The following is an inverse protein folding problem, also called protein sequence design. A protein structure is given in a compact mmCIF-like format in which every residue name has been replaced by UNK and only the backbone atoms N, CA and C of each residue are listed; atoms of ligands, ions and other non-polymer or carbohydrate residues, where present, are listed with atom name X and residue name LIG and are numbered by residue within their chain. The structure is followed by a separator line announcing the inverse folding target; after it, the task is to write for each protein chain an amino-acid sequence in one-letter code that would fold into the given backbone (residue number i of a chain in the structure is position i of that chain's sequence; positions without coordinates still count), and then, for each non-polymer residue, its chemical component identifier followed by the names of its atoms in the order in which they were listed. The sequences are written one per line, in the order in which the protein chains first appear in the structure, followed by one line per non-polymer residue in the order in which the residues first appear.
data_IF_197783262333
#
_entry.id   IF_197783262333
#
_cell.length_a   1.000
_cell.length_b   1.000
_cell.length_c   1.000
_cell.angle_alpha   90.00
_cell.angle_beta   90.00
_cell.angle_gamma   90.00
#
_symmetry.space_group_name_H-M   'P 1'
#
loop_
_entity.id
_entity.type
_entity.pdbx_description
1 polymer ?
#
# COMPACT_ATOMS: atom_id res chain seq x y z
N UNK A 1 -8.56 8.38 22.93
CA UNK A 1 -8.26 9.45 23.07
C UNK A 1 -7.03 9.52 22.17
N UNK A 2 -7.19 10.73 21.67
CA UNK A 2 -6.96 11.20 20.30
C UNK A 2 -4.87 11.29 20.51
N UNK A 3 -4.30 11.16 19.63
CA UNK A 3 -2.72 11.23 19.94
C UNK A 3 -2.27 12.91 20.06
N UNK A 4 -2.09 13.05 20.91
CA UNK A 4 -1.07 14.36 20.88
C UNK A 4 -0.12 14.37 20.19
N UNK A 5 0.33 15.34 19.24
CA UNK A 5 1.28 15.55 18.74
C UNK A 5 2.88 15.26 18.75
N UNK A 6 2.89 15.97 20.25
CA UNK A 6 4.07 15.83 20.98
C UNK A 6 4.64 14.38 21.69
N UNK A 7 3.86 13.88 21.98
CA UNK A 7 3.56 12.40 22.27
C UNK A 7 3.98 11.20 21.14
N UNK A 8 3.22 12.15 19.76
CA UNK A 8 4.04 11.31 18.77
C UNK A 8 5.26 11.97 18.27
N UNK A 9 5.90 12.91 18.33
CA UNK A 9 7.18 13.34 18.01
C UNK A 9 7.82 12.15 18.90
N UNK A 10 7.36 12.20 20.57
CA UNK A 10 8.12 11.12 21.77
C UNK A 10 8.61 9.93 21.15
N UNK A 11 7.41 9.68 20.53
CA UNK A 11 7.44 7.64 20.14
C UNK A 11 8.08 7.53 18.77
N UNK A 12 8.29 8.42 18.01
CA UNK A 12 8.95 8.58 16.82
C UNK A 12 10.58 8.93 17.25
N UNK A 13 10.82 9.77 18.37
CA UNK A 13 11.91 9.95 18.21
C UNK A 13 12.80 8.25 19.36
N UNK A 14 11.83 7.86 20.36
CA UNK A 14 12.22 6.76 20.98
C UNK A 14 12.26 5.44 20.10
N UNK A 15 11.18 5.33 19.46
CA UNK A 15 11.80 4.37 17.95
C UNK A 15 12.47 4.70 16.65
N UNK A 16 13.58 5.61 16.57
CA UNK A 16 14.13 6.09 15.64
C UNK A 16 15.34 4.48 14.85
N UNK A 17 15.37 3.70 16.03
CA UNK A 17 15.99 2.56 14.70
C UNK A 17 15.24 1.85 14.22
N UNK A 18 13.88 1.89 13.72
CA UNK A 18 13.03 1.62 12.99
C UNK A 18 12.73 2.80 11.81
N UNK A 19 13.48 4.08 11.81
CA UNK A 19 13.86 4.81 10.56
C UNK A 19 12.44 4.63 10.24
N UNK A 20 11.11 5.13 10.41
CA UNK A 20 10.08 5.17 10.03
C UNK A 20 9.82 6.50 9.19
N UNK A 21 10.75 7.78 9.38
CA UNK A 21 10.47 8.92 9.32
C UNK A 21 11.95 9.79 8.25
N UNK A 22 11.66 10.22 7.55
CA UNK A 22 12.48 11.16 6.50
C UNK A 22 12.68 12.23 7.34
N UNK A 23 11.96 13.04 7.95
CA UNK A 23 11.70 14.39 7.77
C UNK A 23 10.93 14.62 9.26
N UNK A 24 10.67 15.09 10.12
CA UNK A 24 9.57 15.84 11.13
C UNK A 24 9.29 16.98 10.40
N UNK A 25 7.39 17.52 10.93
CA UNK A 25 7.07 18.78 10.56
C UNK A 25 7.44 19.45 11.51
N UNK A 26 7.28 21.07 11.47
CA UNK A 26 7.70 21.68 12.33
C UNK A 26 5.85 22.43 12.81
N UNK A 27 4.96 21.93 12.52
CA UNK A 27 3.83 22.18 12.97
C UNK A 27 3.44 22.08 14.53
N UNK A 28 2.71 22.97 14.73
CA UNK A 28 2.22 22.99 15.97
C UNK A 28 1.12 23.22 16.80
N UNK A 29 0.14 22.62 15.82
CA UNK A 29 -1.48 22.57 15.56
C UNK A 29 -1.85 21.35 16.42
N UNK A 30 -3.30 21.40 17.11
CA UNK A 30 -3.66 20.08 17.69
C UNK A 30 -4.74 19.63 16.66
N UNK A 31 -4.80 18.25 17.14
CA UNK A 31 -5.76 17.83 15.60
C UNK A 31 -5.53 16.40 15.75
N UNK A 32 -5.94 15.57 14.87
CA UNK A 32 -5.56 14.17 14.54
C UNK A 32 -4.09 14.03 13.78
N UNK A 33 -3.23 13.39 14.15
CA UNK A 33 -2.01 13.06 13.86
C UNK A 33 -1.73 12.37 12.53
N UNK A 34 -1.28 12.92 11.49
CA UNK A 34 -1.17 12.06 10.08
C UNK A 34 0.06 11.90 9.78
N UNK A 35 0.61 11.09 9.74
CA UNK A 35 2.10 10.75 8.61
C UNK A 35 1.61 10.56 7.14
N UNK A 36 2.67 11.43 6.58
CA UNK A 36 2.82 11.48 4.86
C UNK A 36 3.57 10.98 4.18
N UNK A 37 3.63 9.99 3.65
CA UNK A 37 4.09 9.31 2.98
C UNK A 37 5.34 10.44 1.66
N UNK A 38 6.64 10.10 1.71
CA UNK A 38 7.74 11.42 1.67
C UNK A 38 7.18 11.49 -0.15
N UNK A 39 6.33 10.81 -0.98
CA UNK A 39 6.33 11.18 -2.34
C UNK A 39 4.79 12.43 -2.24
N UNK A 40 4.14 12.33 -1.29
CA UNK A 40 2.90 13.47 -1.61
C UNK A 40 3.48 15.08 -0.92
N UNK A 41 3.29 15.98 -1.68
CA UNK A 41 3.85 17.42 -1.57
C UNK A 41 2.94 18.00 0.22
N UNK A 42 4.12 18.41 0.83
CA UNK A 42 3.66 19.10 2.25
C UNK A 42 4.18 20.17 2.23
N UNK A 43 3.43 21.42 1.69
CA UNK A 43 3.70 22.68 2.02
C UNK A 43 4.70 22.79 3.41
N UNK A 44 5.93 23.58 2.92
CA UNK A 44 6.98 23.95 3.78
C UNK A 44 8.41 22.38 4.12
N UNK A 45 7.82 21.54 3.96
CA UNK A 45 8.44 20.35 3.64
C UNK A 45 9.21 20.05 1.88
N UNK A 46 10.36 19.36 2.37
CA UNK A 46 10.55 18.59 0.94
C UNK A 46 10.30 17.41 0.51
N UNK A 47 9.95 16.84 -0.53
CA UNK A 47 9.71 16.09 -1.02
C UNK A 47 10.97 15.11 -1.73
N UNK A 48 11.07 14.71 -1.24
CA UNK A 48 12.38 13.65 -1.58
C UNK A 48 12.15 12.48 -2.42
N UNK A 49 10.88 11.81 -2.17
CA UNK A 49 10.07 10.32 -2.97
C UNK A 49 11.26 9.15 -2.75
N UNK A 50 11.64 9.29 -1.23
CA UNK A 50 13.17 8.23 -0.48
C UNK A 50 14.63 8.59 -2.06
N UNK A 51 14.44 8.96 -2.75
CA UNK A 51 15.94 9.29 -3.80
C UNK A 51 16.86 10.85 -3.29
N UNK A 52 17.89 10.85 -3.99
CA UNK A 52 18.41 11.90 -3.53
C UNK A 52 18.50 13.44 -5.40
N UNK A 53 17.33 12.41 -6.15
CA UNK A 53 17.70 13.16 -7.41
C UNK A 53 16.69 14.12 -7.60
N UNK A 54 16.03 14.57 -6.82
CA UNK A 54 14.47 15.51 -6.62
C UNK A 54 15.56 16.64 -5.89
N UNK A 55 14.80 17.46 -6.31
CA UNK A 55 15.20 19.30 -5.94
C UNK A 55 15.03 19.65 -4.23
N UNK A 56 16.19 19.52 -3.41
CA UNK A 56 15.81 19.65 -2.39
C UNK A 56 15.16 21.31 -1.68
N UNK A 57 14.34 21.72 -2.60
CA UNK A 57 13.18 22.94 -2.01
C UNK A 57 12.19 22.33 -1.42
N UNK A 58 11.63 22.86 -0.71
CA UNK A 58 10.40 22.99 0.03
C UNK A 58 8.92 23.21 -0.61
N UNK A 59 7.98 22.30 -0.46
CA UNK A 59 6.54 22.04 -1.61
C UNK A 59 6.58 23.55 -1.15
N UNK A 60 5.47 24.78 -2.34
CA UNK A 60 4.64 25.86 -2.06
C UNK A 60 3.87 25.76 -1.43
N UNK A 61 3.14 24.27 -2.21
CA UNK A 61 1.74 24.20 -1.85
C UNK A 61 1.89 22.87 -1.27
N UNK A 62 0.55 22.56 -0.48
CA UNK A 62 0.17 21.24 0.14
C UNK A 62 -0.30 20.33 -1.09
N UNK A 63 -0.14 19.27 -1.23
CA UNK A 63 -1.35 18.11 -2.54
C UNK A 63 -2.19 18.17 -2.11
N UNK A 64 -3.44 18.24 -3.08
CA UNK A 64 -4.66 18.32 -2.53
C UNK A 64 -5.11 17.35 -1.78
N UNK A 65 -4.79 16.16 -1.95
CA UNK A 65 -5.22 15.08 -0.15
C UNK A 65 -4.63 16.19 0.97
N UNK A 66 -3.51 16.81 1.16
CA UNK A 66 -2.84 16.92 2.53
C UNK A 66 -3.83 18.54 3.02
N UNK A 67 -3.55 19.07 1.72
CA UNK A 67 -4.95 20.38 1.90
C UNK A 67 -6.51 19.96 2.63
N UNK A 68 -6.73 18.72 1.92
CA UNK A 68 -7.97 18.12 2.43
C UNK A 68 -8.41 17.64 3.88
N UNK A 69 -7.40 16.91 4.27
CA UNK A 69 -7.09 16.60 5.33
C UNK A 69 -7.17 17.69 6.66
N UNK A 70 -6.40 18.68 6.43
CA UNK A 70 -6.28 19.85 7.11
C UNK A 70 -6.91 20.15 7.36
N UNK A 71 -8.13 20.45 6.35
CA UNK A 71 -9.99 21.23 6.69
C UNK A 71 -10.22 20.25 7.46
N UNK A 72 -10.28 18.94 7.75
CA UNK A 72 -11.03 17.68 8.95
C UNK A 72 -10.16 18.36 10.08
N UNK A 73 -9.12 18.83 10.08
CA UNK A 73 -8.61 19.40 11.63
C UNK A 73 -6.99 18.25 11.99
N UNK A 74 -6.99 17.56 10.95
CA UNK A 74 -5.47 16.65 10.64
C UNK A 74 -4.39 17.74 11.11
N UNK A 75 -3.27 17.08 11.35
CA UNK A 75 -2.21 17.75 11.74
C UNK A 75 -0.90 16.87 11.49
N UNK A 76 0.34 17.14 10.14
CA UNK A 76 1.42 16.29 9.38
C UNK A 76 2.29 16.11 10.80
N UNK A 77 2.65 15.40 11.33
CA UNK A 77 4.15 14.78 12.28
C UNK A 77 5.36 14.87 11.49
N UNK A 78 5.22 14.24 10.05
CA UNK A 78 6.04 14.36 9.43
C UNK A 78 5.92 13.04 8.16
N UNK A 79 7.17 13.66 7.27
CA UNK A 79 7.25 12.88 6.06
C UNK A 79 7.79 11.11 6.44
N UNK A 80 6.99 9.98 5.84
CA UNK A 80 7.56 8.74 6.17
C UNK A 80 8.29 8.11 5.04
N UNK A 81 9.69 7.63 5.42
CA UNK A 81 10.51 6.85 5.01
C UNK A 81 9.47 5.69 3.95
N UNK A 82 10.31 5.60 3.14
CA UNK A 82 9.81 4.50 1.96
C UNK A 82 11.02 4.22 0.85
N UNK A 83 10.40 3.27 0.00
CA UNK A 83 11.66 2.04 -1.37
C UNK A 83 11.80 3.46 -1.92
N UNK A 84 12.71 4.41 -2.54
CA UNK A 84 13.01 4.68 -3.24
C UNK A 84 12.21 5.02 -4.55
N UNK A 85 11.80 6.23 -4.70
CA UNK A 85 10.68 6.27 -5.73
C UNK A 85 9.39 5.59 -6.28
N UNK A 86 9.09 5.08 -5.05
CA UNK A 86 8.00 3.95 -4.64
C UNK A 86 8.07 2.54 -5.74
N UNK A 87 9.28 2.23 -6.07
CA UNK A 87 9.55 1.06 -6.76
C UNK A 87 10.05 0.02 -6.58
N UNK A 88 9.69 -0.34 -5.08
CA UNK A 88 9.69 -1.78 -4.85
C UNK A 88 9.19 -2.11 -3.58
N UNK A 89 9.47 -3.40 -3.40
CA UNK A 89 8.22 -3.61 -2.12
C UNK A 89 8.95 -3.99 -0.58
N UNK A 90 10.07 -3.88 -0.09
CA UNK A 90 10.65 -4.34 0.77
C UNK A 90 10.53 -2.80 1.82
N UNK A 91 10.95 -1.51 1.12
CA UNK A 91 11.84 -0.11 2.06
C UNK A 91 13.10 -0.36 2.51
N UNK A 92 13.76 -1.15 1.84
CA UNK A 92 15.16 -0.97 1.89
C UNK A 92 15.65 0.18 1.12
N UNK A 93 15.92 1.05 1.90
CA UNK A 93 16.35 2.05 1.29
C UNK A 93 18.00 2.62 0.83
N UNK A 94 18.60 2.85 -0.22
CA UNK A 94 19.90 2.98 -0.07
C UNK A 94 20.47 4.52 0.55
N UNK A 95 19.75 5.04 0.30
CA UNK A 95 19.75 6.86 0.68
C UNK A 95 19.73 7.26 2.00
N UNK A 96 17.94 6.77 2.87
CA UNK A 96 17.84 6.99 4.33
C UNK A 96 17.55 5.42 5.00
N UNK A 97 18.24 4.79 4.55
CA UNK A 97 18.65 3.38 5.19
C UNK A 97 17.41 2.47 5.60
N UNK A 98 17.15 1.08 5.63
CA UNK A 98 15.69 0.46 5.67
C UNK A 98 14.67 0.96 7.02
N UNK A 99 13.91 0.86 6.28
CA UNK A 99 12.47 0.48 7.43
C UNK A 99 12.34 -0.53 8.05
N UNK A 100 12.82 -0.54 9.45
CA UNK A 100 12.64 -1.73 9.92
C UNK A 100 11.27 -2.25 10.45
N UNK A 101 10.92 -3.33 10.59
CA UNK A 101 9.38 -4.17 11.04
C UNK A 101 9.40 -3.98 12.36
N UNK A 102 8.38 -3.65 12.64
CA UNK A 102 8.16 -3.27 14.29
C UNK A 102 8.18 -4.49 15.03
N UNK A 103 7.51 -5.91 14.71
CA UNK A 103 7.68 -7.29 15.25
C UNK A 103 9.37 -7.77 15.49
N UNK A 104 9.90 -7.54 14.41
CA UNK A 104 11.42 -8.13 14.30
C UNK A 104 12.12 -7.12 13.54
N UNK A 105 13.13 -6.29 13.97
CA UNK A 105 13.56 -5.33 13.54
C UNK A 105 14.69 -5.34 11.96
N UNK A 106 15.10 -6.62 12.65
CA UNK A 106 16.07 -7.76 11.64
C UNK A 106 15.65 -7.89 10.30
N UNK A 107 13.80 -7.81 10.26
CA UNK A 107 13.15 -7.52 9.17
C UNK A 107 12.87 -6.60 8.15
N UNK A 108 11.92 -6.72 6.95
CA UNK A 108 11.83 -5.62 6.05
C UNK A 108 10.19 -5.14 6.80
N UNK A 109 9.87 -3.94 6.65
CA UNK A 109 8.66 -3.11 7.03
C UNK A 109 7.54 -3.70 5.90
N UNK A 110 8.15 -4.34 4.90
CA UNK A 110 6.90 -4.31 3.83
C UNK A 110 7.33 -2.71 3.23
N UNK A 111 7.36 -2.82 1.32
CA UNK A 111 6.90 -1.43 1.06
C UNK A 111 6.49 -1.52 -0.31
N UNK A 112 5.73 -0.05 -0.83
CA UNK A 112 7.22 0.88 -0.36
C UNK A 112 6.41 2.03 0.43
N UNK A 113 5.43 1.94 1.09
CA UNK A 113 5.00 2.59 2.27
C UNK A 113 5.46 2.15 3.60
N UNK A 114 6.52 1.51 3.28
CA UNK A 114 6.51 0.76 5.07
C UNK A 114 6.91 1.87 6.04
N UNK A 115 7.54 2.89 6.22
CA UNK A 115 7.77 3.82 6.96
C UNK A 115 5.73 4.49 7.84
N UNK A 116 4.99 4.18 6.63
CA UNK A 116 3.65 5.27 7.35
C UNK A 116 3.33 3.35 7.93
N UNK A 117 3.21 2.53 7.02
CA UNK A 117 2.92 1.56 8.53
C UNK A 117 3.37 1.13 9.88
N UNK A 118 4.78 1.08 9.51
CA UNK A 118 5.59 1.35 10.89
C UNK A 118 5.14 2.48 11.76
N UNK A 119 4.57 3.42 11.16
CA UNK A 119 4.32 4.71 12.08
C UNK A 119 2.98 4.48 12.94
N UNK A 120 2.07 3.88 11.76
CA UNK A 120 1.07 3.63 12.52
C UNK A 120 0.85 2.47 13.69
N UNK A 121 1.77 1.28 13.31
CA UNK A 121 2.10 0.28 14.37
C UNK A 121 2.36 0.73 15.61
N UNK A 122 3.19 1.61 15.49
CA UNK A 122 4.18 1.83 16.52
C UNK A 122 3.56 3.31 17.40
N UNK A 123 1.90 3.54 16.65
CA UNK A 123 1.16 4.57 17.18
C UNK A 123 2.18 5.89 17.03
N UNK A 124 3.04 6.16 15.93
CA UNK A 124 4.07 7.28 16.44
C UNK A 124 2.80 8.55 15.04
N UNK A 125 1.44 7.66 14.72
CA UNK A 125 0.47 8.37 14.28
C UNK A 125 -0.91 8.25 13.99
N UNK A 126 -1.95 8.68 14.59
CA UNK A 126 -3.21 7.74 14.66
C UNK A 126 -3.88 7.36 12.84
N UNK A 127 -3.28 7.82 12.25
CA UNK A 127 -3.27 6.95 10.63
C UNK A 127 -1.91 8.03 9.88
N UNK A 128 -1.79 6.93 8.31
CA UNK A 128 -0.95 7.97 7.75
C UNK A 128 -1.63 7.13 5.97
N UNK A 129 -0.79 8.41 4.99
CA UNK A 129 -0.93 8.38 3.92
C UNK A 129 0.01 7.19 3.45
N UNK A 130 -0.70 6.45 2.61
CA UNK A 130 -0.10 5.92 1.74
C UNK A 130 -0.21 5.53 0.24
N UNK A 131 0.64 5.27 -0.84
CA UNK A 131 0.91 5.23 -1.94
C UNK A 131 0.51 3.80 -2.54
N UNK A 132 -0.17 2.88 -3.07
CA UNK A 132 -0.52 1.64 -4.08
C UNK A 132 -0.38 1.57 -5.47
N UNK A 133 0.62 1.33 -5.96
CA UNK A 133 0.66 0.36 -7.59
C UNK A 133 0.66 -0.69 -7.66
N UNK A 134 1.54 -1.28 -6.68
CA UNK A 134 1.74 -2.71 -7.10
C UNK A 134 1.35 -3.56 -5.38
N UNK A 135 0.91 -3.09 -4.69
CA UNK A 135 0.77 -3.44 -3.61
C UNK A 135 0.89 -2.85 -2.31
N UNK A 136 1.93 -1.16 -2.93
CA UNK A 136 2.63 -0.36 -1.89
C UNK A 136 1.68 -0.01 -0.40
N UNK A 137 0.07 0.01 -0.37
CA UNK A 137 -0.07 -0.05 1.12
C UNK A 137 -0.55 -1.39 2.00
N UNK A 138 -0.99 -2.23 0.81
CA UNK A 138 -1.30 -3.57 1.16
C UNK A 138 0.10 -4.78 1.88
N UNK A 139 1.11 -4.38 1.14
CA UNK A 139 2.42 -5.02 1.72
C UNK A 139 3.36 -4.73 2.46
N UNK A 140 2.94 -3.34 3.20
CA UNK A 140 3.21 -2.83 4.75
C UNK A 140 2.43 -3.37 5.36
N UNK A 141 1.10 -3.07 4.98
CA UNK A 141 -0.24 -3.34 5.88
C UNK A 141 0.24 -4.90 6.47
N UNK A 142 0.38 -5.66 5.75
CA UNK A 142 -0.11 -7.14 6.07
C UNK A 142 1.51 -7.58 6.60
N UNK A 143 2.10 -7.07 6.62
CA UNK A 143 3.93 -7.42 7.10
C UNK A 143 3.92 -6.81 8.43
N UNK A 144 3.54 -5.37 8.83
CA UNK A 144 3.66 -4.90 10.28
C UNK A 144 1.99 -4.93 10.74
N UNK A 145 1.01 -5.79 10.66
CA UNK A 145 0.14 -6.26 11.06
C UNK A 145 -0.82 -4.69 11.15
N UNK A 146 -1.07 -3.73 10.21
CA UNK A 146 -1.88 -3.05 10.56
C UNK A 146 -2.99 -3.24 9.62
N UNK A 147 -3.83 -2.04 9.39
CA UNK A 147 -4.91 -2.40 8.28
C UNK A 147 -4.43 -1.25 7.40
N UNK A 148 -4.76 -1.59 6.16
CA UNK A 148 -4.50 -0.83 4.60
C UNK A 148 -5.48 -0.89 3.70
N UNK A 149 -5.79 0.60 3.35
CA UNK A 149 -7.13 0.23 2.51
C UNK A 149 -6.41 1.24 1.05
N UNK A 150 -6.72 0.43 -0.09
CA UNK A 150 -6.55 0.74 -1.30
C UNK A 150 -7.67 1.07 -1.65
N UNK A 151 -8.26 2.36 -2.24
CA UNK A 151 -9.52 2.97 -2.30
C UNK A 151 -9.77 2.34 -4.41
N UNK A 152 -10.98 2.64 -5.12
CA UNK A 152 -10.85 2.07 -6.50
C UNK A 152 -9.95 3.59 -6.86
N UNK A 153 -9.51 2.67 -8.15
CA UNK A 153 -8.59 3.17 -8.74
C UNK A 153 -9.31 5.15 -9.00
N UNK A 154 -8.52 5.89 -8.92
CA UNK A 154 -8.97 7.50 -8.95
C UNK A 154 -10.57 7.99 -7.82
N UNK A 155 -10.04 7.62 -6.86
CA UNK A 155 -11.18 7.93 -5.63
C UNK A 155 -10.46 9.11 -4.95
N UNK A 156 -9.20 9.41 -4.84
CA UNK A 156 -8.93 10.14 -4.68
C UNK A 156 -7.48 10.98 -5.56
N UNK A 157 -7.14 12.01 -5.92
CA UNK A 157 -7.04 12.57 -6.85
C UNK A 157 -5.19 12.97 -6.39
N UNK A 158 -4.21 12.34 -7.42
CA UNK A 158 -2.69 12.03 -6.96
C UNK A 158 -1.82 13.54 -7.45
N UNK A 159 -2.23 14.57 -7.57
CA UNK A 159 -1.48 16.05 -8.34
C UNK A 159 -1.07 16.09 -6.59
N UNK A 160 0.48 16.64 -6.92
CA UNK A 160 1.31 17.00 -5.98
C UNK A 160 1.59 15.87 -5.61
N UNK A 161 1.62 14.50 -6.15
CA UNK A 161 2.35 13.59 -5.82
C UNK A 161 3.49 12.91 -7.20
N UNK A 162 4.99 12.15 -6.33
CA UNK A 162 5.60 11.97 -7.54
C UNK A 162 5.40 10.20 -8.26
N UNK A 163 5.11 10.31 -9.17
CA UNK A 163 4.74 9.22 -9.65
C UNK A 163 5.31 8.12 -9.81
N UNK A 164 4.83 6.74 -9.47
CA UNK A 164 5.44 5.68 -10.60
C UNK A 164 4.52 5.22 -11.67
N UNK A 165 3.21 5.38 -11.11
CA UNK A 165 2.58 4.27 -12.64
C UNK A 165 1.45 5.55 -12.25
N UNK A 166 0.86 6.68 -13.30
CA UNK A 166 0.23 7.11 -13.51
C UNK A 166 -1.10 6.57 -13.96
N UNK A 167 -1.28 5.67 -14.46
CA UNK A 167 -2.36 4.80 -15.31
C UNK A 167 -2.73 4.16 -13.65
N UNK A 168 -1.77 3.79 -12.46
CA UNK A 168 -2.11 2.65 -11.44
C UNK A 168 -1.99 3.46 -10.33
N UNK A 169 -1.25 4.02 -9.82
CA UNK A 169 -0.97 5.06 -8.77
C UNK A 169 -2.68 5.23 -7.98
N UNK A 170 -2.73 4.58 -6.91
CA UNK A 170 -3.56 4.97 -5.74
C UNK A 170 -3.10 5.42 -4.55
N UNK A 171 -3.77 6.65 -3.95
CA UNK A 171 -3.33 7.19 -2.80
C UNK A 171 -4.06 6.02 -1.55
N UNK A 172 -4.05 6.00 -0.03
CA UNK A 172 -4.90 5.23 0.46
C UNK A 172 -4.60 5.42 1.97
N UNK A 173 -5.56 5.37 2.79
CA UNK A 173 -4.69 4.97 4.47
C UNK A 173 -4.35 3.95 4.58
N UNK A 174 -3.39 4.06 5.77
CA UNK A 174 -2.87 2.76 6.49
C UNK A 174 -3.25 3.22 7.80
N UNK A 175 -3.76 3.00 8.80
CA UNK A 175 -4.22 2.75 10.24
C UNK A 175 -4.28 1.43 11.25
N UNK A 176 -4.78 2.06 12.41
CA UNK A 176 -5.06 0.53 13.69
C UNK A 176 -5.95 -0.24 13.31
N UNK A 177 -7.18 0.23 12.44
CA UNK A 177 -8.50 -0.09 12.11
C UNK A 177 -9.25 0.00 11.01
N UNK A 178 -10.08 -0.55 10.67
CA UNK A 178 -10.89 0.01 9.45
C UNK A 178 -12.31 1.00 9.78
N UNK A 179 -12.46 1.17 11.23
CA UNK A 179 -13.19 2.12 11.15
C UNK A 179 -12.03 3.62 10.87
N UNK A 180 -10.70 3.37 11.38
CA UNK A 180 -9.94 4.75 11.22
C UNK A 180 -9.51 4.93 9.70
N UNK A 181 -9.48 3.65 9.39
CA UNK A 181 -9.23 3.78 7.47
C UNK A 181 -10.60 4.20 7.11
N UNK A 182 -11.37 3.91 7.06
CA UNK A 182 -12.83 4.54 6.77
C UNK A 182 -12.60 5.93 6.69
N UNK A 183 -12.83 6.41 8.14
CA UNK A 183 -12.81 7.87 8.42
C UNK A 183 -11.60 8.18 7.73
N UNK A 184 -10.18 8.21 7.42
CA UNK A 184 -9.29 8.58 6.81
C UNK A 184 -9.45 8.90 5.45
N UNK A 185 -10.39 7.60 4.51
CA UNK A 185 -10.67 7.70 3.70
C UNK A 185 -11.51 9.03 3.21
N UNK A 186 -12.34 8.97 3.68
CA UNK A 186 -13.04 10.27 3.76
C UNK A 186 -13.02 11.44 3.94
N UNK A 187 -11.71 11.63 4.51
CA UNK A 187 -11.15 13.40 4.72
C UNK A 187 -10.08 13.36 3.62
N UNK A 188 -9.52 12.39 2.89
CA UNK A 188 -8.74 11.86 1.95
C UNK A 188 -9.60 12.03 0.80
N UNK A 189 -10.18 11.63 0.19
CA UNK A 189 -11.89 11.79 -0.91
C UNK A 189 -12.84 13.24 -0.93
N UNK A 190 -12.92 13.59 0.49
CA UNK A 190 -14.10 14.31 0.43
C UNK A 190 -15.61 13.49 0.42
N UNK A 191 -15.34 11.90 0.50
CA UNK A 191 -16.68 11.25 -0.01
C UNK A 191 -16.90 10.85 0.95
N UNK A 192 -18.11 10.71 1.38
CA UNK A 192 -18.64 10.21 2.91
C UNK A 192 -18.54 8.77 2.77
N UNK A 193 -17.93 7.91 3.35
CA UNK A 193 -17.55 6.40 3.52
C UNK A 193 -18.39 6.31 5.10
N UNK A 194 -19.43 5.28 5.03
CA UNK A 194 -20.59 4.86 6.75
C UNK A 194 -19.73 3.55 7.07
N UNK A 195 -19.23 3.38 7.72
CA UNK A 195 -19.41 1.97 8.44
C UNK A 195 -20.70 0.96 8.54
N UNK A 196 -21.00 0.33 7.64
CA UNK A 196 -22.24 -0.54 7.97
C UNK A 196 -21.69 -1.97 7.98
N UNK A 197 -21.20 -2.68 8.69
CA UNK A 197 -20.84 -3.99 8.52
C UNK A 197 -22.15 -5.01 7.80
N UNK A 198 -21.25 -5.73 6.79
CA UNK A 198 -22.64 -6.41 6.22
C UNK A 198 -22.27 -7.48 7.25
N UNK A 199 -23.93 -8.31 7.33
CA UNK A 199 -24.09 -9.28 8.21
C UNK A 199 -24.44 -10.62 7.12
N UNK A 200 -22.86 -11.82 7.59
CA UNK A 200 -23.26 -12.54 6.62
C UNK A 200 -22.20 -11.70 4.97
N UNK A 201 -21.13 -12.00 4.87
CA UNK A 201 -20.68 -11.16 3.71
C UNK A 201 -20.90 -12.58 2.61
N UNK A 202 -21.12 -12.65 1.65
CA UNK A 202 -20.50 -13.52 0.66
C UNK A 202 -19.64 -13.58 0.23
N UNK A 203 -18.43 -14.68 0.70
CA UNK A 203 -16.78 -14.51 0.42
C UNK A 203 -16.60 -15.81 -0.74
N UNK A 204 -15.49 -15.49 -1.72
CA UNK A 204 -15.01 -15.78 -2.41
C UNK A 204 -13.71 -16.28 -2.79
N UNK A 205 -12.83 -17.31 -2.81
CA UNK A 205 -11.82 -17.06 -3.28
C UNK A 205 -11.46 -17.62 -4.74
N UNK A 206 -10.66 -16.24 -5.29
CA UNK A 206 -10.45 -16.63 -6.83
C UNK A 206 -9.22 -17.89 -6.95
N UNK A 207 -10.23 -19.19 -7.54
CA UNK A 207 -9.75 -20.25 -7.94
C UNK A 207 -8.42 -20.50 -8.32
N UNK A 208 -7.52 -21.26 -7.90
CA UNK A 208 -6.36 -21.47 -8.42
C UNK A 208 -5.25 -20.62 -8.33
N UNK A 209 -5.52 -19.63 -7.40
CA UNK A 209 -4.86 -18.18 -7.00
C UNK A 209 -3.48 -18.14 -6.19
N UNK A 210 -4.16 -19.10 -4.91
CA UNK A 210 -3.29 -19.27 -3.58
C UNK A 210 -2.37 -20.33 -3.77
N UNK A 211 -1.05 -19.99 -3.97
CA UNK A 211 -0.62 -21.29 -4.10
C UNK A 211 0.94 -20.80 -3.70
N UNK A 212 1.91 -21.76 -3.61
CA UNK A 212 3.71 -21.23 -2.71
C UNK A 212 3.60 -20.36 -1.75
N UNK A 213 2.40 -20.80 -0.59
CA UNK A 213 2.79 -19.76 0.59
C UNK A 213 3.97 -20.21 1.57
N UNK A 214 4.58 -19.38 2.38
CA UNK A 214 5.45 -19.65 3.46
C UNK A 214 4.31 -20.40 4.26
N UNK A 215 5.47 -20.62 5.51
CA UNK A 215 4.79 -21.48 6.77
C UNK A 215 3.91 -20.68 7.04
N UNK A 216 4.33 -19.47 7.47
CA UNK A 216 3.57 -18.75 7.94
C UNK A 216 2.55 -18.04 7.87
N UNK A 217 2.47 -17.82 6.42
CA UNK A 217 1.26 -17.32 5.74
C UNK A 217 0.18 -18.54 5.39
N UNK A 218 0.54 -19.56 4.94
CA UNK A 218 -0.10 -21.03 5.06
C UNK A 218 -1.11 -21.15 6.23
N UNK A 219 -0.37 -20.73 7.48
CA UNK A 219 -1.26 -21.46 8.74
C UNK A 219 -2.21 -20.17 8.89
N UNK A 220 -1.74 -18.79 8.61
CA UNK A 220 -3.40 -17.69 8.66
C UNK A 220 -4.18 -18.18 7.41
N UNK A 221 -3.39 -18.83 6.02
CA UNK A 221 -4.83 -19.20 5.08
C UNK A 221 -5.43 -19.75 5.34
N UNK A 222 -4.44 -20.96 6.15
CA UNK A 222 -5.75 -21.95 6.37
C UNK A 222 -6.78 -22.07 7.44
N UNK A 223 -6.57 -20.90 8.27
CA UNK A 223 -7.22 -20.31 9.12
C UNK A 223 -8.80 -19.26 8.98
N UNK A 224 -8.31 -18.32 7.67
CA UNK A 224 -9.51 -17.57 7.27
C UNK A 224 -10.01 -18.06 6.19
N UNK A 225 -9.90 -19.12 5.23
CA UNK A 225 -9.93 -19.73 3.76
C UNK A 225 -11.07 -20.64 3.95
N UNK A 226 -11.29 -21.23 5.91
CA UNK A 226 -12.17 -22.60 5.74
C UNK A 226 -13.22 -21.75 5.66
N UNK A 227 -14.10 -22.68 5.07
CA UNK A 227 -15.26 -22.75 4.69
C UNK A 227 -15.47 -21.30 3.45
N UNK A 228 -14.79 -21.01 3.09
CA UNK A 228 -14.81 -20.15 1.95
C UNK A 228 -15.12 -20.85 0.25
N UNK A 229 -15.68 -20.90 -0.66
CA UNK A 229 -16.03 -21.57 -1.64
C UNK A 229 -14.83 -20.62 -2.68
N UNK A 230 -13.91 -21.85 -3.58
CA UNK A 230 -13.93 -21.00 -4.79
C UNK A 230 -14.19 -20.34 -5.68
N UNK A 231 -13.82 -19.64 -6.34
CA UNK A 231 -15.00 -19.21 -7.63
C UNK A 231 -14.05 -18.40 -8.65
N UNK A 232 -14.58 -18.99 -9.70
CA UNK A 232 -13.95 -18.49 -11.13
C UNK A 232 -13.76 -16.90 -11.10
N UNK A 233 -12.68 -16.54 -12.14
CA UNK A 233 -11.98 -15.17 -11.44
C UNK A 233 -10.86 -15.63 -12.86
N UNK A 234 -10.35 -14.43 -13.58
CA UNK A 234 -9.29 -14.36 -14.76
C UNK A 234 -8.25 -14.77 -14.07
N UNK A 235 -7.19 -14.62 -15.12
CA UNK A 235 -5.97 -15.43 -14.84
C UNK A 235 -5.20 -14.67 -14.03
N UNK A 236 -4.35 -14.74 -12.86
CA UNK A 236 -3.77 -13.71 -11.71
C UNK A 236 -2.15 -13.44 -12.90
N UNK A 237 -1.71 -14.31 -13.44
CA UNK A 237 -0.19 -13.78 -13.74
C UNK A 237 -0.84 -13.24 -14.92
N UNK A 238 -1.79 -13.31 -15.91
CA UNK A 238 -2.56 -12.02 -17.31
C UNK A 238 -2.76 -10.66 -16.35
N UNK A 239 -3.28 -10.55 -15.66
CA UNK A 239 -3.54 -9.36 -14.79
C UNK A 239 -2.16 -8.61 -14.07
N UNK A 240 -1.49 -9.57 -13.59
CA UNK A 240 0.04 -9.30 -12.95
C UNK A 240 0.99 -8.80 -14.09
N UNK A 241 1.18 -9.55 -15.14
CA UNK A 241 1.88 -9.19 -16.69
C UNK A 241 1.49 -7.90 -17.00
N UNK A 242 0.20 -7.90 -17.39
CA UNK A 242 -0.68 -6.16 -18.00
C UNK A 242 -0.47 -5.36 -17.08
N UNK A 243 -0.35 -5.44 -15.62
CA UNK A 243 -0.19 -4.21 -14.70
C UNK A 243 1.38 -4.03 -14.67
N UNK A 244 2.61 -4.83 -14.77
CA UNK A 244 3.37 -5.06 -14.89
C UNK A 244 4.49 -4.38 -15.77
N UNK A 245 3.64 -4.61 -16.63
CA UNK A 245 4.51 -3.51 -18.02
C UNK A 245 4.02 -2.32 -17.94
N UNK A 246 2.36 -2.04 -17.80
CA UNK A 246 2.23 -0.51 -17.49
C UNK A 246 2.91 0.56 -16.48
N UNK A 247 3.02 -0.41 -15.30
CA UNK A 247 4.05 0.24 -14.64
C UNK A 247 5.55 0.88 -14.91
N UNK A 248 6.34 -0.44 -15.38
CA UNK A 248 7.42 -0.57 -15.61
C UNK A 248 8.00 0.58 -17.27
N UNK A 249 6.81 0.87 -17.77
CA UNK A 249 6.99 1.96 -19.07
C UNK A 249 6.45 3.26 -18.56
N UNK A 250 5.43 3.46 -17.60
CA UNK A 250 5.47 4.51 -17.34
C UNK A 250 6.43 5.38 -16.19
N UNK A 251 7.03 4.42 -15.66
CA UNK A 251 7.93 4.56 -14.55
C UNK A 251 9.07 4.79 -15.26
N UNK A 252 9.66 4.34 -16.68
CA UNK A 252 10.71 4.63 -17.15
C UNK A 252 10.59 5.97 -17.71
N UNK A 253 9.12 6.03 -18.17
CA UNK A 253 8.63 7.17 -18.98
C UNK A 253 9.32 8.39 -18.50
N UNK A 254 9.12 8.50 -16.83
CA UNK A 254 9.31 9.31 -15.98
C UNK A 254 10.63 9.99 -15.54
N UNK A 255 11.20 8.97 -15.43
CA UNK A 255 12.86 8.73 -14.43
C UNK A 255 13.89 9.20 -16.00
N UNK A 256 13.26 8.53 -17.55
CA UNK A 256 14.34 8.49 -18.43
C UNK A 256 14.79 9.78 -18.69
N UNK A 257 15.18 10.72 -18.64
CA UNK A 257 16.30 11.84 -18.47
C UNK A 257 17.15 11.47 -17.41
N UNK A 258 16.97 11.11 -15.96
CA UNK A 258 17.64 10.73 -14.78
C UNK A 258 18.58 9.61 -14.64
N UNK A 259 17.97 8.66 -15.50
CA UNK A 259 18.22 7.56 -15.36
C UNK A 259 19.53 7.08 -16.65
N UNK A 260 19.38 8.38 -17.68
CA UNK A 260 20.38 8.46 -18.21
C UNK A 260 21.56 9.49 -17.87
N UNK A 261 21.42 10.68 -17.35
CA UNK A 261 21.82 11.52 -16.94
C UNK A 261 23.04 11.16 -15.73
N UNK A 262 22.58 10.72 -14.65
CA UNK A 262 23.02 10.85 -13.36
C UNK A 262 22.35 9.45 -12.60
N UNK A 263 22.55 7.96 -13.73
CA UNK A 263 22.02 6.77 -13.16
C UNK A 263 22.97 6.04 -11.55
N UNK A 264 23.79 6.95 -11.32
CA UNK A 264 24.55 6.07 -10.42
C UNK A 264 23.91 7.08 -8.92
N UNK A 265 22.92 8.11 -9.30
CA UNK A 265 21.98 8.64 -7.72
C UNK A 265 20.93 7.92 -7.39
N UNK A 266 20.53 6.47 -8.52
CA UNK A 266 19.70 5.41 -7.91
C UNK A 266 20.49 4.56 -7.14
N UNK A 267 19.65 3.64 -6.34
CA UNK A 267 19.36 2.29 -5.81
C UNK A 267 19.75 1.40 -7.34
N UNK A 268 20.50 0.76 -7.14
CA UNK A 268 20.93 -0.69 -7.60
C UNK A 268 19.57 -1.16 -8.67
N UNK A 269 18.47 -1.74 -7.59
CA UNK A 269 17.20 -2.25 -8.25
C UNK A 269 16.39 -0.94 -8.80
N UNK A 270 16.34 0.32 -8.05
CA UNK A 270 15.50 1.21 -8.69
C UNK A 270 16.14 1.14 -10.46
N UNK A 271 17.09 1.27 -10.28
CA UNK A 271 18.09 1.61 -12.31
C UNK A 271 17.88 0.40 -12.82
N UNK A 272 17.84 -0.70 -12.12
CA UNK A 272 17.23 -2.02 -12.66
C UNK A 272 15.73 -2.15 -13.28
N UNK A 273 15.14 -1.56 -12.32
CA UNK A 273 13.78 -1.87 -13.24
C UNK A 273 13.66 -0.10 -14.05
N UNK A 274 14.19 0.39 -14.24
CA UNK A 274 13.65 1.84 -15.27
C UNK A 274 14.45 1.64 -16.22
N UNK A 275 15.17 0.78 -16.12
CA UNK A 275 16.63 0.41 -17.61
C UNK A 275 15.49 -1.35 -18.16
N UNK A 276 14.56 -1.87 -17.43
CA UNK A 276 14.41 -2.93 -17.99
C UNK A 276 12.56 -2.27 -18.40
N UNK A 277 11.97 -1.11 -18.06
CA UNK A 277 10.96 -0.24 -18.64
C UNK A 277 11.54 0.91 -19.65
N UNK A 278 12.69 0.79 -20.14
CA UNK A 278 13.32 1.46 -21.54
C UNK A 278 13.45 0.29 -22.52
N UNK A 279 13.81 -0.64 -21.94
CA UNK A 279 14.09 -1.66 -22.40
C UNK A 279 12.90 -2.46 -23.62
N UNK A 280 11.68 -2.59 -22.92
CA UNK A 280 10.44 -2.94 -23.57
C UNK A 280 10.12 -2.23 -25.06
N UNK A 281 9.63 -2.99 -26.17
CA UNK A 281 9.34 -2.41 -27.08
C UNK A 281 8.07 -1.76 -27.10
N UNK A 282 7.80 -0.85 -27.97
CA UNK A 282 6.43 -0.16 -27.88
C UNK A 282 5.03 -0.99 -28.75
N UNK A 283 5.44 -2.07 -29.45
CA UNK A 283 4.49 -3.70 -29.96
C UNK A 283 4.21 -4.29 -28.61
N UNK A 284 5.25 -4.95 -27.95
CA UNK A 284 4.80 -5.40 -26.60
C UNK A 284 4.39 -4.55 -25.85
N UNK A 285 4.31 -3.62 -25.63
CA UNK A 285 3.73 -2.58 -24.80
C UNK A 285 1.92 -2.69 -25.59
N UNK A 286 1.40 -2.58 -26.73
CA UNK A 286 0.55 -2.46 -27.20
C UNK A 286 -0.19 -3.84 -27.20
N UNK A 287 0.03 -4.81 -26.96
CA UNK A 287 -0.72 -5.85 -26.96
C UNK A 287 -1.27 -5.82 -25.75
N UNK A 288 -0.15 -5.31 -24.41
CA UNK A 288 -0.94 -5.40 -23.10
C UNK A 288 -2.31 -4.05 -22.71
N UNK A 289 -1.54 -2.95 -23.37
CA UNK A 289 -2.92 -1.84 -23.39
C UNK A 289 -4.23 -2.45 -24.07
N UNK A 290 -4.13 -3.16 -25.13
CA UNK A 290 -5.16 -4.09 -25.51
C UNK A 290 -5.82 -4.83 -24.36
N UNK A 291 -4.73 -5.84 -23.78
CA UNK A 291 -5.43 -7.02 -23.19
C UNK A 291 -6.25 -5.96 -21.57
N UNK A 292 -5.39 -4.85 -20.94
CA UNK A 292 -5.68 -4.50 -19.89
C UNK A 292 -7.12 -4.29 -19.87
N UNK A 293 -7.85 -3.13 -20.62
CA UNK A 293 -9.21 -3.23 -20.17
C UNK A 293 -10.28 -4.14 -20.29
N UNK A 294 -9.88 -5.52 -20.87
CA UNK A 294 -10.81 -6.46 -21.18
C UNK A 294 -10.43 -7.49 -19.79
N UNK A 295 -9.25 -7.37 -19.43
CA UNK A 295 -9.13 -8.40 -18.32
C UNK A 295 -9.43 -7.56 -16.60
N UNK A 296 -9.68 -6.41 -17.20
CA UNK A 296 -10.59 -5.47 -16.02
C UNK A 296 -11.59 -5.97 -15.93
N UNK A 297 -12.33 -5.54 -17.43
CA UNK A 297 -13.92 -5.71 -17.38
C UNK A 297 -14.54 -6.94 -16.67
N UNK A 298 -13.85 -8.13 -17.32
CA UNK A 298 -13.37 -9.64 -17.39
C UNK A 298 -14.00 -9.75 -15.87
N UNK A 299 -12.99 -9.25 -14.27
CA UNK A 299 -12.54 -9.48 -13.01
C UNK A 299 -13.95 -8.42 -12.53
N UNK A 300 -14.17 -7.45 -13.22
CA UNK A 300 -15.67 -6.79 -12.27
C UNK A 300 -16.79 -7.55 -12.56
N UNK A 301 -17.17 -8.06 -13.73
CA UNK A 301 -17.71 -9.25 -14.03
C UNK A 301 -18.18 -10.02 -13.38
N UNK A 302 -17.01 -11.15 -12.96
CA UNK A 302 -16.74 -12.47 -12.39
C UNK A 302 -17.77 -12.54 -10.87
N UNK A 303 -17.14 -11.14 -10.27
CA UNK A 303 -17.28 -10.87 -8.71
C UNK A 303 -19.50 -10.91 -8.51
N UNK A 304 -19.77 -9.78 -10.23
CA UNK A 304 -20.92 -9.75 -10.22
C UNK A 304 -21.83 -11.25 -10.53
N UNK A 305 -21.50 -11.91 -11.65
CA UNK A 305 -21.90 -13.10 -11.79
C UNK A 305 -21.98 -14.82 -11.02
N UNK A 306 -20.99 -14.22 -10.50
CA UNK A 306 -20.77 -15.31 -8.95
C UNK A 306 -21.12 -14.54 -7.65
N UNK A 307 -21.92 -13.81 -7.38
CA UNK A 307 -22.60 -12.38 -6.41
C UNK A 307 -21.76 -12.48 -5.09
N UNK A 308 -20.58 -12.22 -5.30
CA UNK A 308 -19.61 -12.29 -4.35
C UNK A 308 -19.92 -10.70 -3.57
N UNK A 309 -19.76 -10.54 -2.44
CA UNK A 309 -19.36 -9.10 -1.91
C UNK A 309 -17.99 -9.01 -1.98
N UNK A 310 -17.33 -10.40 -1.50
CA UNK A 310 -15.82 -9.80 -1.60
C UNK A 310 -15.00 -11.03 -2.22
N UNK A 311 -13.84 -10.98 -2.41
CA UNK A 311 -13.27 -11.91 -2.74
C UNK A 311 -11.63 -12.23 -1.43
N UNK A 312 -11.58 -13.12 -0.84
CA UNK A 312 -10.45 -13.28 0.17
C UNK A 312 -9.20 -13.98 -0.42
N UNK A 313 -7.90 -13.29 -0.28
CA UNK A 313 -6.85 -14.19 -0.19
C UNK A 313 -5.59 -13.69 0.68
N UNK A 314 -4.77 -13.67 0.68
CA UNK A 314 -3.63 -13.39 1.36
C UNK A 314 -2.96 -11.66 0.88
N UNK A 315 -2.56 -10.91 1.41
CA UNK A 315 -1.70 -9.74 0.91
C UNK A 315 -0.67 -10.53 -0.13
N UNK A 316 0.35 -11.24 1.13
CA UNK A 316 1.62 -11.87 0.61
C UNK A 316 1.57 -13.12 0.82
N UNK A 317 2.97 -14.18 -0.27
CA UNK A 317 2.76 -15.34 -0.28
C UNK A 317 3.88 -15.57 1.15
N UNK A 318 4.40 -14.39 1.50
CA UNK A 318 5.68 -14.73 2.90
C UNK A 318 5.30 -13.96 3.78
N UNK A 319 5.55 -14.02 5.10
CA UNK A 319 5.95 -13.27 6.23
C UNK A 319 7.14 -12.15 5.78
N UNK A 320 7.37 -11.42 6.77
CA UNK A 320 8.45 -10.08 6.54
C UNK A 320 9.49 -11.32 6.27
N UNK A 321 10.37 -11.12 5.31
CA UNK A 321 11.48 -11.32 4.88
C UNK A 321 12.83 -10.72 5.47
N UNK A 322 13.88 -11.51 6.08
CA UNK A 322 15.01 -10.81 6.50
C UNK A 322 15.37 -9.53 5.83
N UNK A 323 16.15 -8.34 6.28
CA UNK A 323 17.00 -7.39 5.20
C UNK A 323 17.90 -8.01 5.06
N UNK A 324 17.97 -7.26 3.59
CA UNK A 324 19.17 -8.59 2.81
C UNK A 324 19.03 -9.79 1.93
N UNK A 325 17.14 -10.04 2.17
CA UNK A 325 17.24 -11.78 1.33
C UNK A 325 16.90 -11.26 -0.09
N UNK A 326 17.52 -10.08 -0.57
CA UNK A 326 18.05 -10.38 -2.23
C UNK A 326 16.51 -9.62 -3.03
N UNK A 327 16.10 -9.90 -4.09
CA UNK A 327 15.30 -9.48 -5.34
C UNK A 327 14.33 -10.57 -5.56
N UNK A 328 14.60 -11.84 -4.75
CA UNK A 328 14.18 -12.63 -5.39
C UNK A 328 12.60 -12.50 -3.97
N UNK A 329 12.60 -11.82 -2.56
CA UNK A 329 11.20 -12.22 -2.22
C UNK A 329 10.22 -11.23 -2.99
N UNK A 330 10.46 -10.14 -3.80
CA UNK A 330 9.39 -9.26 -4.76
C UNK A 330 8.07 -10.20 -5.24
N UNK A 331 8.79 -10.79 -5.35
CA UNK A 331 7.55 -11.66 -6.15
C UNK A 331 6.79 -12.15 -5.32
N UNK A 332 6.70 -12.97 -4.24
CA UNK A 332 6.09 -13.27 -3.51
C UNK A 332 5.25 -12.51 -2.59
N UNK A 333 6.07 -10.98 -2.36
CA UNK A 333 5.23 -10.16 -1.78
C UNK A 333 4.47 -9.49 -2.46
N UNK A 334 3.99 -9.26 -3.97
CA UNK A 334 3.38 -8.47 -4.37
C UNK A 334 2.57 -9.25 -5.71
N UNK A 335 2.72 -10.74 -5.18
CA UNK A 335 2.11 -11.74 -6.87
C UNK A 335 0.88 -11.66 -6.59
N UNK A 336 -0.19 -11.36 -4.93
CA UNK A 336 -1.58 -11.09 -4.43
C UNK A 336 -2.16 -10.06 -5.04
N UNK A 337 -1.12 -8.70 -4.78
CA UNK A 337 -1.64 -7.54 -4.48
C UNK A 337 -1.60 -6.76 -6.31
N UNK A 338 -0.74 -6.88 -7.01
CA UNK A 338 -0.73 -6.58 -8.56
C UNK A 338 -1.96 -6.08 -9.71
N UNK A 339 -2.67 -7.87 -9.61
CA UNK A 339 -3.85 -7.57 -10.02
C UNK A 339 -4.71 -6.61 -9.81
N UNK A 340 -5.21 -6.03 -8.28
CA UNK A 340 -6.06 -5.34 -8.01
C UNK A 340 -5.49 -3.88 -8.83
N UNK A 341 -4.67 -3.47 -8.73
CA UNK A 341 -4.22 -1.87 -9.24
C UNK A 341 -4.32 -2.38 -10.98
N UNK A 342 -4.45 -3.64 -11.31
CA UNK A 342 -4.81 -3.17 -13.13
C UNK A 342 -6.12 -3.62 -13.08
N UNK A 343 -6.63 -4.16 -12.20
CA UNK A 343 -8.60 -3.76 -12.28
C UNK A 343 -8.73 -3.08 -11.35
N UNK A 344 -8.20 -2.27 -10.68
CA UNK A 344 -8.22 -0.73 -10.34
C UNK A 344 -9.57 -1.11 -9.03
N UNK A 345 -9.53 -2.73 -8.49
CA UNK A 345 -10.58 -2.65 -7.48
C UNK A 345 -10.55 -2.34 -6.05
N UNK A 346 -11.27 -1.64 -5.05
CA UNK A 346 -10.71 -1.44 -3.80
C UNK A 346 -10.53 -2.73 -3.24
N UNK A 347 -9.36 -2.51 -2.16
CA UNK A 347 -8.90 -3.62 -1.16
C UNK A 347 -8.75 -3.18 0.04
N UNK A 348 -9.20 -3.71 0.78
CA UNK A 348 -8.91 -3.43 2.63
C UNK A 348 -7.66 -4.78 2.98
N UNK A 349 -6.92 -4.46 3.57
CA UNK A 349 -6.15 -5.52 3.94
C UNK A 349 -5.95 -5.69 5.57
N UNK A 350 -6.40 -6.60 6.34
CA UNK A 350 -6.80 -6.96 7.41
C UNK A 350 -5.52 -7.71 8.31
N UNK A 351 -5.00 -7.47 9.62
CA UNK A 351 -4.28 -8.51 10.50
C UNK A 351 -5.17 -9.75 10.17
N UNK A 352 -4.33 -11.13 9.85
CA UNK A 352 -4.83 -12.61 10.54
C UNK A 352 -4.71 -12.57 12.00
N UNK A 353 -6.18 -13.51 12.44
CA UNK A 353 -6.13 -13.73 13.83
C UNK A 353 -4.54 -14.74 14.44
N UNK A 354 -3.50 -14.94 13.99
CA UNK A 354 -2.33 -15.84 13.98
C UNK A 354 -1.77 -15.02 15.21
N UNK A 355 -0.66 -16.25 15.77
CA UNK A 355 0.54 -15.53 16.33
C UNK A 355 1.20 -15.77 15.82
N UNK A 356 2.71 -14.96 16.13
CA UNK A 356 4.29 -15.04 15.55
C UNK A 356 4.17 -13.62 13.99
N UNK A 357 4.86 -13.59 13.33
CA UNK A 357 4.52 -12.52 12.46
C UNK A 357 3.58 -11.96 11.77
N UNK A 358 3.15 -10.81 11.66
CA UNK A 358 1.56 -10.54 11.18
C UNK A 358 1.50 -10.79 9.75
N UNK A 359 0.15 -11.71 9.00
CA UNK A 359 -0.24 -11.60 8.32
C UNK A 359 -1.24 -11.02 7.65
N UNK A 360 -1.20 -10.18 6.91
CA UNK A 360 -2.52 -9.88 6.18
C UNK A 360 -3.32 -10.05 5.21
N UNK A 361 -4.58 -10.12 5.38
CA UNK A 361 -5.82 -10.47 4.11
C UNK A 361 -6.30 -9.55 3.18
N UNK A 362 -6.37 -9.91 2.23
CA UNK A 362 -6.96 -9.08 1.61
C UNK A 362 -8.60 -9.24 1.39
N UNK A 363 -9.87 -7.76 1.63
CA UNK A 363 -11.11 -7.90 0.94
C UNK A 363 -11.43 -7.48 0.04
N UNK A 364 -11.27 -7.77 -1.37
CA UNK A 364 -11.31 -7.22 -2.46
C UNK A 364 -12.83 -6.95 -2.82
N UNK A 365 -13.37 -5.94 -3.05
CA UNK A 365 -14.72 -5.72 -3.07
C UNK A 365 -15.00 -4.77 -5.09
N UNK A 366 -16.12 -4.89 -5.49
CA UNK A 366 -16.77 -4.28 -6.40
C UNK A 366 -16.59 -2.39 -6.00
N UNK A 367 -16.85 -2.08 -5.02
CA UNK A 367 -16.88 -0.79 -4.48
C UNK A 367 -16.21 -0.48 -3.15
N UNK A 368 -16.02 1.16 -2.79
CA UNK A 368 -15.20 1.38 -1.68
C UNK A 368 -15.98 0.95 -0.41
N UNK A 369 -17.20 1.17 -0.51
CA UNK A 369 -18.27 0.74 0.71
C UNK A 369 -18.25 -0.72 0.69
N UNK A 370 -18.52 -1.51 -0.58
CA UNK A 370 -18.15 -3.02 0.01
C UNK A 370 -17.54 -3.51 0.59
N UNK A 371 -15.94 -2.66 0.11
CA UNK A 371 -14.49 -3.46 0.76
C UNK A 371 -14.84 -3.34 2.39
N UNK A 372 -14.72 -1.75 2.55
CA UNK A 372 -15.02 -1.74 4.15
C UNK A 372 -15.67 -1.90 4.76
N UNK A 373 -17.16 -2.46 4.33
CA UNK A 373 -18.02 -2.85 5.21
C UNK A 373 -18.53 -4.28 5.37
N UNK A 374 -17.35 -5.19 4.29
CA UNK A 374 -16.96 -6.63 4.48
C UNK A 374 -15.98 -6.89 5.57
N UNK A 375 -14.83 -5.63 5.57
CA UNK A 375 -13.91 -5.36 6.24
C UNK A 375 -14.08 -5.71 7.50
N UNK A 376 -15.12 -4.80 8.12
CA UNK A 376 -15.52 -3.94 9.08
C UNK A 376 -15.89 -5.83 10.04
N UNK A 377 -16.82 -6.12 9.25
CA UNK A 377 -17.60 -7.55 9.82
C UNK A 377 -16.48 -8.50 9.90
N UNK A 378 -15.47 -8.79 8.97
CA UNK A 378 -14.23 -9.53 9.55
C UNK A 378 -13.44 -8.99 10.28
N UNK A 379 -13.17 -7.76 10.55
CA UNK A 379 -12.32 -7.20 11.96
C UNK A 379 -12.96 -7.84 12.76
N UNK A 380 -14.07 -7.71 13.26
CA UNK A 380 -15.14 -7.67 15.06
C UNK A 380 -14.87 -9.38 15.08
N UNK A 381 -14.89 -9.92 14.06
CA UNK A 381 -14.96 -11.31 14.43
C UNK A 381 -13.54 -12.35 14.48
N UNK A 382 -12.83 -11.51 13.92
CA UNK A 382 -11.18 -11.84 13.91
C UNK A 382 -10.49 -11.29 15.44
N UNK A 383 -11.42 -10.32 16.00
CA UNK A 383 -10.62 -9.76 17.47
C UNK A 383 -11.51 -10.49 18.28
N UNK A 384 -12.24 -11.40 18.45
CA UNK A 384 -12.81 -12.40 19.35
C UNK A 384 -12.28 -13.29 19.22
N UNK A 385 -11.35 -13.76 18.00
CA UNK A 385 -10.66 -14.86 18.08
C UNK A 385 -9.34 -14.71 18.78
N UNK A 386 -8.52 -13.43 18.67
CA UNK A 386 -7.01 -12.91 19.79
C UNK A 386 -7.65 -12.95 21.14
N UNK A 387 -8.56 -12.57 21.98
CA UNK A 387 -8.80 -12.68 22.84
C UNK A 387 -9.15 -14.26 23.82
#
# INVERSE_FOLDING_TARGET
MELDLEEARRRIREHADLNAFISISDETRDGTVVAVKDLVDVAGMVTTAGGIILPNTPAAHDAPVVARIREHGCVVVGKTNLHEFAFGATSVNPHYGPVRNPHDPSRVAGGSSGGSAVAVAMGMCDWAIGSDTGGSIRIPSSLCGVVGFKPALGSIETSGVVPLSRSLDTLGPIASDVATAAAAYSMMSGESLVVEPVRAPRLGLPAGWVADLDDGTAQAWDMVSAGIPEVPFPSRDELFKAGLMILLVEAAAFHRRWATECPEKYGADVIGHIRRGLGILAVDFEDELVAWPRLRAEAHRAMEVEGIDALILPATAIVAPPIGAGDEVREPLARFTRPFNSTGQPVVTLPAPVSGLPVGIQVVASTNSGAINVAATLEAKWRELRS
#
